data_IF_830024630938
#
_entry.id   IF_830024630938
#
_cell.length_a   1.000
_cell.length_b   1.000
_cell.length_c   1.000
_cell.angle_alpha   90.00
_cell.angle_beta   90.00
_cell.angle_gamma   90.00
#
_symmetry.space_group_name_H-M   'P 1'
#
loop_
_entity.id
_entity.type
_entity.pdbx_description
1 polymer ?
#
# COMPACT_ATOMS: atom_id res chain seq x y z
N UNK A 1 0.88 36.02 8.89
CA UNK A 1 2.22 36.50 9.41
C UNK A 1 3.40 35.73 8.97
N UNK A 2 4.06 36.06 7.91
CA UNK A 2 5.29 35.37 7.24
C UNK A 2 6.12 35.46 8.34
N UNK A 3 6.73 33.82 8.81
CA UNK A 3 8.04 34.25 9.30
C UNK A 3 9.28 34.95 8.15
N UNK A 4 9.77 35.44 8.70
CA UNK A 4 10.86 36.01 7.93
C UNK A 4 12.36 35.11 7.46
N UNK A 5 12.81 34.71 6.33
CA UNK A 5 13.83 33.87 6.25
C UNK A 5 15.10 33.67 7.10
N UNK A 6 15.28 35.03 7.59
CA UNK A 6 16.50 34.96 8.64
C UNK A 6 16.39 34.33 10.07
N UNK A 7 15.13 34.04 10.35
CA UNK A 7 14.87 33.36 11.66
C UNK A 7 14.93 32.12 11.12
N UNK A 8 14.50 31.52 10.26
CA UNK A 8 15.22 29.92 10.00
C UNK A 8 16.17 29.65 10.00
N UNK A 9 17.38 30.32 9.69
CA UNK A 9 19.20 30.23 9.37
C UNK A 9 19.51 29.82 11.13
N UNK A 10 18.34 30.55 12.43
CA UNK A 10 19.43 30.64 13.57
C UNK A 10 18.95 29.32 14.09
N UNK A 11 18.23 28.46 13.89
CA UNK A 11 17.60 26.93 13.88
C UNK A 11 18.35 25.73 13.05
N UNK A 12 19.46 26.11 12.40
CA UNK A 12 19.88 24.96 11.78
C UNK A 12 21.24 24.08 12.43
N UNK A 13 21.08 23.01 12.82
CA UNK A 13 22.87 22.65 13.46
C UNK A 13 22.86 21.74 12.25
N UNK A 14 24.16 21.59 11.71
CA UNK A 14 24.60 20.91 10.74
C UNK A 14 24.24 21.25 9.23
N UNK A 15 23.78 22.42 9.29
CA UNK A 15 23.01 23.22 7.58
C UNK A 15 21.45 22.20 7.81
N UNK A 16 21.12 21.48 9.13
CA UNK A 16 19.84 20.69 8.88
C UNK A 16 19.06 21.47 9.41
N UNK A 17 17.64 22.02 8.55
CA UNK A 17 16.49 22.81 9.53
C UNK A 17 15.76 21.65 10.42
N UNK A 18 16.25 22.07 11.95
CA UNK A 18 15.87 20.83 13.05
C UNK A 18 14.17 20.92 13.27
N UNK A 19 13.52 22.22 13.52
CA UNK A 19 12.18 22.23 13.61
C UNK A 19 11.15 22.12 12.03
N UNK A 20 11.30 22.42 11.32
CA UNK A 20 10.75 22.05 9.78
C UNK A 20 10.77 20.38 10.17
N UNK A 21 11.68 20.02 9.79
CA UNK A 21 12.32 18.43 10.13
C UNK A 21 11.27 17.52 11.11
N UNK A 22 11.28 17.96 12.19
CA UNK A 22 10.38 17.16 13.45
C UNK A 22 9.44 17.05 12.99
N UNK A 23 8.58 18.54 12.33
CA UNK A 23 7.17 18.82 12.06
C UNK A 23 7.38 17.29 11.27
N UNK A 24 7.95 17.45 9.81
CA UNK A 24 7.80 16.68 8.83
C UNK A 24 7.86 15.18 9.25
N UNK A 25 8.62 14.84 10.39
CA UNK A 25 8.50 13.28 10.95
C UNK A 25 7.28 12.53 11.65
N UNK A 26 6.65 13.81 11.89
CA UNK A 26 5.61 13.64 13.16
C UNK A 26 4.59 13.14 12.07
N UNK A 27 4.27 14.29 11.24
CA UNK A 27 3.17 14.15 10.31
C UNK A 27 3.39 12.61 8.92
N UNK A 28 4.71 12.59 8.45
CA UNK A 28 5.01 11.85 8.15
C UNK A 28 4.95 10.27 8.72
N UNK A 29 5.69 9.79 10.06
CA UNK A 29 5.26 9.02 10.95
C UNK A 29 3.68 8.74 11.01
N UNK A 30 2.96 9.51 11.01
CA UNK A 30 1.57 9.79 11.68
C UNK A 30 0.98 9.24 10.19
N UNK A 31 1.18 9.59 9.54
CA UNK A 31 0.66 9.23 7.55
C UNK A 31 0.50 7.44 7.56
N UNK A 32 2.10 7.27 7.79
CA UNK A 32 2.63 5.98 7.82
C UNK A 32 1.83 4.80 8.47
N UNK A 33 1.89 5.45 9.92
CA UNK A 33 1.02 4.49 10.84
C UNK A 33 -0.28 4.09 10.22
N UNK A 34 -0.76 5.17 10.00
CA UNK A 34 -2.26 5.52 9.19
C UNK A 34 -2.71 4.41 8.00
N UNK A 35 -1.97 4.64 7.07
CA UNK A 35 -1.62 3.61 6.04
C UNK A 35 -1.65 2.02 6.27
N UNK A 36 -0.49 1.58 7.19
CA UNK A 36 0.10 0.50 7.42
C UNK A 36 -1.16 -0.26 8.55
N UNK A 37 -1.90 0.52 9.41
CA UNK A 37 -2.98 -0.05 10.38
C UNK A 37 -3.97 -0.26 9.19
N UNK A 38 -4.01 0.67 7.98
CA UNK A 38 -5.45 0.34 7.30
C UNK A 38 -5.06 -0.98 6.69
N UNK A 39 -3.77 -1.08 5.92
CA UNK A 39 -3.73 -2.02 4.92
C UNK A 39 -3.50 -3.04 5.55
N UNK A 40 -2.65 -3.60 6.86
CA UNK A 40 -3.14 -4.87 7.62
C UNK A 40 -4.33 -5.13 7.90
N UNK A 41 -5.36 -4.19 8.49
CA UNK A 41 -6.78 -4.52 8.83
C UNK A 41 -7.49 -5.21 7.81
N UNK A 42 -7.14 -4.40 6.44
CA UNK A 42 -7.77 -4.50 5.17
C UNK A 42 -6.97 -6.46 4.60
N UNK A 43 -5.94 -5.95 4.47
CA UNK A 43 -5.18 -7.64 4.02
C UNK A 43 -5.76 -8.80 4.81
N UNK A 44 -5.84 -8.52 6.36
CA UNK A 44 -5.94 -9.25 6.99
C UNK A 44 -7.41 -10.12 6.96
N UNK A 45 -8.64 -9.07 6.59
CA UNK A 45 -9.86 -9.44 6.53
C UNK A 45 -9.39 -10.19 4.99
N UNK A 46 -9.48 -9.96 3.81
CA UNK A 46 -9.06 -10.84 2.82
C UNK A 46 -8.63 -11.44 2.77
N UNK A 47 -7.38 -11.98 3.24
CA UNK A 47 -6.48 -13.58 3.18
C UNK A 47 -7.75 -14.18 4.25
N UNK A 48 -8.53 -13.85 5.41
CA UNK A 48 -9.09 -15.15 6.17
C UNK A 48 -10.40 -15.09 5.48
N UNK A 49 -11.12 -14.36 5.08
CA UNK A 49 -12.03 -14.99 4.12
C UNK A 49 -12.14 -15.60 2.87
N UNK A 50 -10.51 -15.42 1.87
CA UNK A 50 -10.30 -16.34 0.99
C UNK A 50 -10.14 -17.49 1.48
N UNK A 51 -9.06 -17.89 2.74
CA UNK A 51 -8.33 -19.45 3.19
C UNK A 51 -10.07 -20.14 3.71
N UNK A 52 -10.75 -19.21 4.15
CA UNK A 52 -12.48 -19.98 4.83
C UNK A 52 -13.12 -20.86 3.38
N UNK A 53 -13.27 -19.88 2.70
CA UNK A 53 -13.49 -20.19 1.14
C UNK A 53 -13.22 -20.92 0.54
N UNK A 54 -11.96 -20.91 0.11
CA UNK A 54 -11.40 -21.95 -0.85
C UNK A 54 -11.24 -23.45 0.16
N UNK A 55 -10.65 -23.34 1.57
CA UNK A 55 -10.89 -24.20 2.41
C UNK A 55 -12.03 -25.23 2.42
N UNK A 56 -13.07 -24.99 2.56
CA UNK A 56 -14.67 -25.01 1.97
C UNK A 56 -14.81 -25.77 0.45
N UNK A 57 -14.63 -25.54 -0.42
CA UNK A 57 -14.95 -25.62 -1.66
C UNK A 57 -13.63 -26.45 -1.79
N UNK A 58 -12.59 -26.47 -1.35
CA UNK A 58 -11.55 -27.35 -1.97
C UNK A 58 -11.88 -28.60 -1.32
N UNK A 59 -12.58 -28.86 -0.02
CA UNK A 59 -12.94 -30.21 0.83
C UNK A 59 -14.30 -30.82 -0.04
N UNK A 60 -15.29 -29.85 -0.79
CA UNK A 60 -16.30 -30.48 -1.51
C UNK A 60 -16.01 -30.80 -2.88
N UNK A 61 -15.02 -30.35 -3.17
CA UNK A 61 -14.22 -30.78 -4.74
C UNK A 61 -14.29 -29.90 -5.79
N UNK A 62 -14.94 -28.42 -5.11
CA UNK A 62 -15.36 -27.53 -5.95
C UNK A 62 -14.23 -26.96 -6.73
N UNK A 63 -13.51 -26.90 -7.67
CA UNK A 63 -12.44 -26.25 -7.64
C UNK A 63 -12.52 -24.78 -8.49
N UNK A 64 -13.34 -24.60 -9.27
CA UNK A 64 -13.47 -23.06 -10.08
C UNK A 64 -14.10 -22.42 -8.94
N UNK A 65 -14.94 -22.65 -7.92
CA UNK A 65 -15.34 -21.73 -6.83
C UNK A 65 -13.56 -21.27 -6.09
N UNK A 66 -12.79 -21.92 -6.06
CA UNK A 66 -11.37 -21.65 -5.33
C UNK A 66 -10.92 -20.78 -6.27
N UNK A 67 -10.91 -21.19 -7.72
CA UNK A 67 -10.10 -20.16 -8.65
C UNK A 67 -10.85 -18.38 -8.65
N UNK A 68 -12.09 -18.99 -8.52
CA UNK A 68 -12.97 -17.57 -8.33
C UNK A 68 -12.96 -16.94 -7.10
N UNK A 69 -12.57 -17.26 -5.70
CA UNK A 69 -12.22 -16.60 -4.56
C UNK A 69 -10.76 -16.32 -4.70
N UNK A 70 -9.42 -16.90 -5.35
CA UNK A 70 -8.36 -15.89 -5.62
C UNK A 70 -8.34 -14.97 -6.58
N UNK A 71 -9.40 -14.78 -7.68
CA UNK A 71 -9.55 -14.04 -8.56
C UNK A 71 -10.21 -12.45 -7.65
N UNK A 72 -11.20 -12.75 -6.95
CA UNK A 72 -11.92 -12.00 -6.48
C UNK A 72 -11.38 -11.10 -5.19
N UNK A 73 -10.49 -12.09 -4.31
CA UNK A 73 -9.65 -11.37 -3.63
C UNK A 73 -8.16 -10.54 -4.11
N UNK A 74 -7.30 -11.30 -5.25
CA UNK A 74 -6.60 -10.43 -5.85
C UNK A 74 -7.16 -8.89 -6.31
N UNK A 75 -8.24 -9.02 -7.09
CA UNK A 75 -9.10 -8.07 -7.33
C UNK A 75 -9.02 -6.91 -5.84
N UNK A 76 -9.38 -7.54 -4.84
CA UNK A 76 -9.44 -6.31 -3.55
C UNK A 76 -8.56 -5.63 -2.73
N UNK A 77 -7.12 -6.79 -3.07
CA UNK A 77 -6.55 -6.10 -2.88
C UNK A 77 -5.59 -5.14 -3.31
N UNK A 78 -5.73 -5.43 -5.06
CA UNK A 78 -5.60 -4.13 -5.85
C UNK A 78 -6.25 -2.89 -5.43
N UNK A 79 -7.66 -3.11 -5.50
CA UNK A 79 -8.36 -1.92 -4.50
C UNK A 79 -7.98 -1.42 -3.23
N UNK A 80 -7.50 -1.95 -2.46
CA UNK A 80 -6.76 -1.37 -0.94
C UNK A 80 -6.03 -0.75 -1.34
N UNK A 81 -5.03 -1.35 -1.89
CA UNK A 81 -3.64 -0.51 -2.77
C UNK A 81 -3.75 0.91 -2.89
N UNK A 82 -5.30 1.07 -4.10
CA UNK A 82 -5.62 2.46 -4.90
C UNK A 82 -5.96 3.00 -3.60
N UNK A 83 -6.77 2.64 -2.66
CA UNK A 83 -7.16 3.03 -1.41
C UNK A 83 -6.17 3.60 -0.40
N UNK A 84 -4.86 2.88 -0.68
CA UNK A 84 -4.10 3.72 0.41
C UNK A 84 -3.31 4.57 -0.23
N UNK A 85 -3.48 4.55 -1.32
CA UNK A 85 -3.10 5.79 -2.40
C UNK A 85 -4.12 7.52 -2.36
N UNK A 86 -5.46 7.24 -2.42
CA UNK A 86 -6.11 7.95 -1.85
C UNK A 86 -6.05 8.56 -0.10
N UNK A 87 -6.09 7.66 0.54
CA UNK A 87 -5.64 8.08 1.84
C UNK A 87 -4.50 9.39 1.52
N UNK A 88 -3.25 8.70 1.29
CA UNK A 88 -2.42 9.88 0.85
C UNK A 88 -2.37 10.96 0.70
N UNK A 89 -3.61 10.91 -0.83
CA UNK A 89 -4.23 12.44 -1.02
C UNK A 89 -4.86 13.41 -0.12
N UNK A 90 -5.86 12.07 0.21
CA UNK A 90 -6.43 13.09 1.56
C UNK A 90 -5.40 13.97 2.86
N UNK A 91 -4.44 12.95 2.86
CA UNK A 91 -3.43 13.43 3.72
C UNK A 91 -3.12 15.04 3.19
N UNK A 92 -2.24 14.87 1.92
CA UNK A 92 -1.25 16.00 1.74
C UNK A 92 -2.55 17.42 1.25
N UNK A 93 -3.17 16.74 0.60
CA UNK A 93 -4.52 18.36 0.43
C UNK A 93 -5.34 18.40 1.86
N UNK A 94 -5.10 17.34 2.39
CA UNK A 94 -5.78 18.18 3.76
C UNK A 94 -4.66 18.71 5.01
N UNK A 95 -3.40 19.04 5.21
CA UNK A 95 -2.30 19.29 5.21
C UNK A 95 -2.22 21.25 4.32
N UNK A 96 -3.00 20.98 3.34
CA UNK A 96 -2.72 22.02 2.61
C UNK A 96 -1.22 22.34 1.51
N UNK A 97 -0.67 20.57 1.33
CA UNK A 97 0.76 21.07 0.66
C UNK A 97 0.46 20.82 -0.99
N UNK A 98 -0.41 20.78 -1.52
CA UNK A 98 -0.57 20.63 -3.11
C UNK A 98 -2.29 21.22 -3.02
N UNK A 99 -2.67 21.96 -3.95
CA UNK A 99 -4.35 22.47 -4.21
C UNK A 99 -4.86 21.71 -5.43
N UNK A 100 -4.19 21.02 -6.11
CA UNK A 100 -4.65 19.91 -7.30
C UNK A 100 -4.88 18.73 -6.51
N UNK A 101 -5.79 18.31 -6.15
CA UNK A 101 -6.13 17.05 -5.66
C UNK A 101 -5.89 15.59 -6.39
N UNK A 102 -6.02 15.92 -7.99
CA UNK A 102 -5.65 14.84 -9.17
C UNK A 102 -3.92 14.99 -9.25
N UNK A 103 -3.22 16.25 -8.96
CA UNK A 103 -1.75 16.20 -9.03
C UNK A 103 -1.48 15.68 -7.99
N UNK A 104 -2.13 15.40 -6.38
CA UNK A 104 -1.77 15.16 -5.74
C UNK A 104 -1.95 13.74 -5.11
N UNK A 105 -3.16 13.02 -5.88
CA UNK A 105 -3.21 11.70 -6.15
C UNK A 105 -2.10 10.89 -7.14
N UNK A 106 -1.88 11.89 -7.95
CA UNK A 106 -0.36 11.14 -8.84
C UNK A 106 0.81 10.96 -8.45
N UNK A 107 1.16 12.45 -7.57
CA UNK A 107 2.34 12.63 -6.77
C UNK A 107 2.46 11.50 -5.42
N UNK A 108 1.02 11.10 -5.02
CA UNK A 108 0.88 10.49 -3.55
C UNK A 108 1.38 8.50 -4.48
N UNK A 109 0.35 8.65 -5.64
CA UNK A 109 0.67 7.59 -6.10
C UNK A 109 2.05 6.87 -6.55
N UNK A 110 2.80 7.95 -7.31
CA UNK A 110 4.05 7.81 -7.89
C UNK A 110 5.20 7.68 -6.70
N UNK A 111 5.21 8.15 -5.50
CA UNK A 111 5.92 7.88 -4.45
C UNK A 111 5.37 6.40 -3.94
N UNK A 112 4.31 5.64 -3.41
CA UNK A 112 3.61 4.94 -2.82
C UNK A 112 4.12 3.79 -3.90
N UNK A 113 4.23 3.49 -4.65
CA UNK A 113 4.48 2.52 -5.97
C UNK A 113 6.00 2.35 -6.19
N UNK A 114 7.32 3.42 -5.73
CA UNK A 114 8.37 3.80 -5.37
C UNK A 114 8.75 3.68 -7.31
N UNK A 115 7.77 4.09 -8.26
CA UNK A 115 7.77 4.52 -9.47
C UNK A 115 8.61 5.84 -9.96
N UNK A 116 8.41 6.84 -8.91
CA UNK A 116 8.98 8.22 -8.88
C UNK A 116 8.62 8.90 -10.32
N UNK A 117 8.00 8.96 -11.12
CA UNK A 117 7.33 9.70 -12.02
C UNK A 117 6.93 10.86 -12.04
N UNK A 118 6.26 11.31 -11.27
CA UNK A 118 6.05 12.64 -10.68
C UNK A 118 6.90 13.32 -10.06
N UNK A 119 7.72 14.60 -10.54
CA UNK A 119 8.91 15.60 -9.61
C UNK A 119 7.97 16.03 -8.25
N UNK A 120 9.06 15.71 -7.36
CA UNK A 120 8.25 16.36 -5.88
C UNK A 120 8.63 17.68 -6.04
N UNK A 121 7.18 18.49 -5.94
CA UNK A 121 6.61 19.67 -6.02
C UNK A 121 6.21 20.48 -4.49
N UNK A 122 6.77 19.54 -3.74
CA UNK A 122 5.90 19.87 -1.71
C UNK A 122 6.76 20.92 -1.77
N UNK A 123 6.52 21.92 -0.70
CA UNK A 123 7.23 23.30 -0.23
C UNK A 123 7.84 22.47 0.50
N UNK A 124 9.34 23.43 0.99
CA UNK A 124 10.13 23.51 1.64
C UNK A 124 9.52 22.89 3.13
N UNK A 125 10.16 22.45 3.50
CA UNK A 125 9.82 21.79 4.74
C UNK A 125 8.86 21.09 5.11
N UNK A 126 8.49 19.93 3.91
CA UNK A 126 7.37 19.24 3.71
C UNK A 126 8.38 17.86 2.85
N UNK A 127 9.51 17.98 2.31
CA UNK A 127 10.20 17.36 1.60
C UNK A 127 10.26 15.88 1.38
N UNK A 128 10.32 15.66 3.06
CA UNK A 128 10.62 13.98 3.65
C UNK A 128 9.14 13.20 3.51
N UNK A 129 8.22 13.85 3.12
CA UNK A 129 6.75 13.43 3.33
C UNK A 129 6.62 12.51 2.12
N UNK A 130 7.62 12.63 1.17
CA UNK A 130 7.71 11.87 0.03
C UNK A 130 8.55 10.37 0.37
N UNK A 131 9.41 10.70 0.88
CA UNK A 131 10.15 9.55 2.01
C UNK A 131 9.00 8.29 2.54
N UNK A 132 8.29 9.12 3.10
CA UNK A 132 7.27 7.96 4.53
C UNK A 132 6.37 7.54 3.24
N UNK A 133 5.88 8.09 2.43
CA UNK A 133 4.81 7.92 1.17
C UNK A 133 5.23 6.63 0.86
N UNK A 134 6.74 6.74 -0.18
CA UNK A 134 7.12 5.68 -0.21
C UNK A 134 7.76 3.83 0.54
N UNK A 135 8.14 4.72 1.66
CA UNK A 135 8.15 3.49 2.69
C UNK A 135 6.88 2.65 3.09
N UNK A 136 5.67 3.55 3.28
CA UNK A 136 4.82 2.98 3.40
C UNK A 136 3.72 2.13 2.24
N UNK A 137 4.53 2.31 1.17
CA UNK A 137 4.16 1.81 0.15
C UNK A 137 4.66 0.16 -0.18
N UNK A 138 6.36 0.29 0.18
CA UNK A 138 7.16 -0.87 0.71
C UNK A 138 6.71 -1.46 1.26
N UNK A 139 6.53 -1.38 2.59
CA UNK A 139 6.25 -2.34 3.02
C UNK A 139 4.55 -2.89 2.83
N UNK A 140 3.76 -2.10 2.41
CA UNK A 140 2.17 -2.69 2.19
C UNK A 140 2.38 -3.30 0.94
N UNK A 141 3.29 -3.51 -0.46
CA UNK A 141 3.47 -4.12 -0.78
C UNK A 141 4.02 -5.46 -0.83
N UNK A 142 5.25 -5.30 0.07
CA UNK A 142 5.82 -6.53 0.71
C UNK A 142 5.63 -7.51 1.14
N UNK A 143 4.49 -6.84 2.16
CA UNK A 143 3.43 -7.84 3.16
C UNK A 143 2.51 -8.07 1.81
N UNK A 144 1.55 -7.58 0.89
CA UNK A 144 1.23 -8.58 0.10
C UNK A 144 1.20 -9.13 -0.69
N UNK A 145 2.70 -9.34 -1.06
CA UNK A 145 3.71 -10.13 -1.84
C UNK A 145 3.67 -11.23 -1.20
N UNK A 146 4.10 -11.28 0.11
CA UNK A 146 3.96 -12.91 1.26
C UNK A 146 2.62 -13.28 1.18
N UNK A 147 1.69 -12.84 1.67
CA UNK A 147 -0.17 -13.21 1.60
C UNK A 147 0.06 -13.64 0.12
N UNK A 148 0.11 -13.55 -0.97
CA UNK A 148 -0.01 -13.90 -1.98
C UNK A 148 0.36 -15.27 -2.81
N UNK A 149 1.69 -15.04 -2.10
CA UNK A 149 2.55 -16.38 -2.35
C UNK A 149 1.53 -17.71 -2.09
N UNK A 150 0.98 -17.08 -0.52
CA UNK A 150 0.48 -18.73 0.38
C UNK A 150 -1.10 -18.90 -0.62
N UNK A 151 -1.56 -17.26 -1.01
CA UNK A 151 -2.62 -17.92 -1.86
C UNK A 151 -3.13 -18.54 -3.07
N UNK A 152 -1.65 -18.26 -3.47
CA UNK A 152 -1.15 -19.65 -5.05
C UNK A 152 -0.82 -20.20 -4.81
N UNK A 153 -0.69 -21.09 -3.52
CA UNK A 153 -0.36 -22.44 -3.09
C UNK A 153 -1.54 -23.15 -3.10
N UNK A 154 -2.92 -22.49 -2.63
CA UNK A 154 -3.89 -23.02 -2.93
C UNK A 154 -4.64 -23.02 -3.93
N UNK A 155 -4.29 -21.95 -5.11
CA UNK A 155 -4.60 -21.88 -6.51
C UNK A 155 -4.23 -23.51 -6.66
N UNK A 156 -2.70 -23.39 -6.73
CA UNK A 156 -1.92 -24.64 -7.29
C UNK A 156 -2.48 -26.00 -7.00
N UNK A 157 -3.06 -25.69 -5.64
CA UNK A 157 -3.42 -27.55 -5.01
C UNK A 157 -4.86 -27.71 -5.54
N UNK A 158 -5.45 -26.71 -6.00
CA UNK A 158 -6.63 -26.92 -6.28
C UNK A 158 -7.06 -27.12 -7.79
N UNK A 159 -5.78 -26.71 -8.85
CA UNK A 159 -5.37 -26.88 -9.98
C UNK A 159 -4.66 -28.22 -10.64
N UNK A 160 -4.22 -29.00 -9.37
CA UNK A 160 -3.14 -29.42 -9.49
C UNK A 160 -4.48 -31.29 -9.39
N UNK A 161 -5.63 -30.88 -8.28
CA UNK A 161 -6.74 -31.54 -7.92
C UNK A 161 -7.51 -31.90 -9.19
N UNK A 162 -8.19 -30.41 -9.85
CA UNK A 162 -8.92 -30.93 -10.92
C UNK A 162 -8.05 -31.29 -12.25
N UNK A 163 -6.70 -30.77 -12.31
CA UNK A 163 -6.41 -31.35 -13.70
C UNK A 163 -5.30 -32.13 -13.69
N UNK A 164 -4.64 -32.20 -12.51
CA UNK A 164 -3.44 -33.27 -12.62
C UNK A 164 -3.86 -34.93 -12.39
N UNK A 165 -4.93 -35.42 -12.24
CA UNK A 165 -5.72 -36.64 -12.41
C UNK A 165 -5.66 -37.21 -13.27
N UNK A 166 -5.98 -36.33 -14.43
CA UNK A 166 -6.60 -36.81 -15.75
C UNK A 166 -5.37 -38.04 -16.22
N UNK A 167 -3.64 -37.69 -15.78
CA UNK A 167 -2.40 -38.69 -16.30
C UNK A 167 -2.23 -40.12 -15.33
N UNK A 168 -2.53 -40.32 -14.13
CA UNK A 168 -2.98 -41.34 -13.78
C UNK A 168 -3.57 -42.65 -13.64
N UNK A 169 -4.94 -41.94 -14.47
CA UNK A 169 -5.93 -43.52 -15.02
C UNK A 169 -5.53 -42.99 -16.43
N UNK A 170 -4.66 -43.60 -17.27
CA UNK A 170 -4.55 -43.60 -18.47
C UNK A 170 -3.19 -44.28 -18.74
N UNK A 171 -2.85 -44.94 -17.71
CA UNK A 171 -1.27 -46.07 -17.31
C UNK A 171 -1.59 -47.04 -16.94
#
# INVERSE_FOLDING_TARGET
MLIPPESISQTAVLGLPIMPLIVEVFFGILGLILVLMYHGVAINHIIMRFEKQANKHLRLGRYNYVFMHFYASFFFIALMHICEIIIWCFFITGLGLMDDSVHALLFAGSCYTTVGFVPDTLPMGWKSLAFFISFSGLFCLAWTTSVMIGMTNTYKKAWNLKYGQKDLSSS
#
